data_IF_204025407934
#
_entry.id   IF_204025407934
#
_cell.length_a   1.000
_cell.length_b   1.000
_cell.length_c   1.000
_cell.angle_alpha   90.00
_cell.angle_beta   90.00
_cell.angle_gamma   90.00
#
_symmetry.space_group_name_H-M   'P 1'
#
loop_
_entity.id
_entity.type
_entity.pdbx_description
1 polymer ?
#
# COMPACT_ATOMS: atom_id res chain seq x y z
N UNK A 1 7.48 -0.09 -15.43
CA UNK A 1 7.27 0.28 -14.26
C UNK A 1 8.03 1.15 -14.18
N UNK A 2 8.29 2.26 -14.07
CA UNK A 2 9.19 2.95 -13.37
C UNK A 2 10.00 2.87 -11.68
N UNK A 3 8.91 2.73 -11.05
CA UNK A 3 9.73 1.89 -9.72
C UNK A 3 10.53 0.83 -9.91
N UNK A 4 10.62 -0.01 -10.71
CA UNK A 4 11.19 -0.95 -11.15
C UNK A 4 12.57 -0.43 -11.91
N UNK A 5 12.64 0.49 -12.68
CA UNK A 5 13.94 1.32 -13.05
C UNK A 5 14.29 2.09 -12.22
N UNK A 6 13.97 2.51 -10.61
CA UNK A 6 14.35 3.20 -9.64
C UNK A 6 15.10 2.23 -9.06
N UNK A 7 14.44 0.93 -8.79
CA UNK A 7 14.95 -0.26 -7.57
C UNK A 7 16.00 -0.72 -8.33
N UNK A 8 16.34 -0.86 -9.72
CA UNK A 8 17.58 -1.12 -10.27
C UNK A 8 18.82 -0.36 -10.49
N UNK A 9 18.44 0.83 -10.61
CA UNK A 9 19.54 1.87 -11.30
C UNK A 9 19.86 3.11 -10.37
N UNK A 10 19.14 3.12 -9.19
CA UNK A 10 18.99 4.36 -8.32
C UNK A 10 20.00 3.73 -7.12
N UNK A 11 21.27 4.10 -7.53
CA UNK A 11 22.44 4.10 -6.09
C UNK A 11 21.53 4.39 -4.63
N UNK A 12 21.09 5.67 -4.94
CA UNK A 12 20.56 6.68 -3.68
C UNK A 12 19.73 5.55 -2.26
N UNK A 13 19.12 4.47 -2.93
CA UNK A 13 18.33 3.45 -2.17
C UNK A 13 19.32 2.61 -1.13
N UNK A 14 20.95 2.85 -1.43
CA UNK A 14 22.03 2.11 -1.01
C UNK A 14 22.55 2.98 0.56
N UNK A 15 21.84 4.18 0.43
CA UNK A 15 22.32 5.30 1.22
C UNK A 15 21.41 4.85 2.84
N UNK A 16 20.65 3.92 2.51
CA UNK A 16 19.68 3.37 3.88
C UNK A 16 19.80 1.82 3.93
N UNK A 17 20.48 2.09 5.03
CA UNK A 17 20.58 0.50 5.50
C UNK A 17 19.60 -0.57 5.60
N UNK A 18 18.34 -0.16 6.00
CA UNK A 18 17.29 -0.79 5.85
C UNK A 18 16.91 -1.51 4.57
N UNK A 19 17.15 -0.72 3.60
CA UNK A 19 17.17 -1.23 2.01
C UNK A 19 17.93 -2.00 1.52
N UNK A 20 19.04 -1.81 1.98
CA UNK A 20 20.34 -2.91 1.66
C UNK A 20 20.21 -4.22 2.42
N UNK A 21 19.37 -4.43 3.92
CA UNK A 21 19.06 -5.49 4.02
C UNK A 21 17.82 -6.27 3.48
N UNK A 22 16.61 -4.87 3.16
CA UNK A 22 15.35 -5.73 2.30
C UNK A 22 15.57 -6.16 1.13
N UNK A 23 16.60 -5.87 0.24
CA UNK A 23 17.06 -6.11 -0.81
C UNK A 23 17.51 -7.85 -0.62
N UNK A 24 17.48 -8.37 0.27
CA UNK A 24 17.96 -9.48 0.37
C UNK A 24 17.32 -10.22 1.06
N UNK A 25 16.32 -9.94 1.83
CA UNK A 25 15.45 -10.71 2.27
C UNK A 25 14.16 -11.07 1.38
N UNK A 26 13.40 -12.27 1.72
CA UNK A 26 11.95 -12.93 1.35
C UNK A 26 11.11 -11.69 0.84
N UNK A 27 10.65 -10.52 1.60
CA UNK A 27 10.21 -9.68 1.31
C UNK A 27 9.99 -8.94 0.08
N UNK A 28 11.58 -8.70 -0.27
CA UNK A 28 11.70 -7.95 -1.84
C UNK A 28 11.56 -9.23 -3.05
N UNK A 29 11.50 -10.23 -2.50
CA UNK A 29 11.17 -10.96 -3.49
C UNK A 29 9.59 -11.30 -4.05
N UNK A 30 8.72 -11.29 -2.65
CA UNK A 30 7.08 -10.67 -2.76
C UNK A 30 6.99 -9.50 -3.45
N UNK A 31 7.86 -8.55 -3.12
CA UNK A 31 8.04 -7.00 -4.03
C UNK A 31 7.93 -7.47 -5.08
N UNK A 32 9.06 -8.08 -5.91
CA UNK A 32 9.28 -8.33 -7.36
C UNK A 32 8.08 -9.39 -7.80
N UNK A 33 7.67 -9.73 -7.59
CA UNK A 33 6.21 -10.54 -7.96
C UNK A 33 5.34 -9.61 -7.61
N UNK A 34 4.60 -9.10 -6.65
CA UNK A 34 3.80 -8.68 -6.92
C UNK A 34 3.71 -7.22 -8.04
N UNK A 35 4.91 -6.63 -8.50
CA UNK A 35 4.71 -5.74 -9.41
C UNK A 35 5.06 -6.64 -10.49
N UNK A 36 5.81 -8.03 -10.84
CA UNK A 36 5.25 -8.97 -12.26
C UNK A 36 3.98 -9.00 -12.38
N UNK A 37 2.90 -9.33 -11.71
CA UNK A 37 1.44 -10.20 -11.48
C UNK A 37 0.53 -8.51 -11.33
N UNK A 38 0.66 -7.05 -11.09
CA UNK A 38 -0.03 -6.46 -10.84
C UNK A 38 -0.97 -6.40 -12.04
N UNK A 39 -2.43 -6.13 -12.17
CA UNK A 39 -3.04 -5.99 -12.85
C UNK A 39 -3.42 -4.52 -13.01
N UNK A 40 -2.74 -4.32 -14.13
CA UNK A 40 -2.96 -2.79 -14.67
C UNK A 40 -4.21 -2.31 -15.22
N UNK A 41 -5.18 -3.00 -15.77
CA UNK A 41 -6.66 -3.20 -16.54
C UNK A 41 -7.39 -2.53 -15.91
N UNK A 42 -7.18 -3.20 -14.25
CA UNK A 42 -8.01 -2.39 -13.29
C UNK A 42 -8.07 -1.68 -12.59
N UNK A 43 -6.96 -0.78 -12.85
CA UNK A 43 -6.53 0.11 -12.46
C UNK A 43 -7.10 1.62 -12.61
N UNK A 44 -8.15 2.67 -11.36
CA UNK A 44 -8.31 3.42 -11.70
C UNK A 44 -7.35 4.29 -12.39
N UNK A 45 -7.65 4.94 -13.54
CA UNK A 45 -7.07 6.11 -14.50
C UNK A 45 -7.48 7.64 -14.07
N UNK A 46 -6.33 8.24 -13.41
CA UNK A 46 -6.57 9.52 -13.60
C UNK A 46 -5.08 10.13 -13.48
N UNK A 47 -4.71 11.48 -13.26
CA UNK A 47 -3.16 12.02 -13.21
C UNK A 47 -2.72 12.19 -11.82
N UNK A 48 -3.71 11.94 -10.82
CA UNK A 48 -3.32 11.49 -9.27
C UNK A 48 -3.13 10.16 -8.65
N UNK A 49 -4.05 9.47 -9.42
CA UNK A 49 -4.45 8.43 -8.59
C UNK A 49 -3.70 7.11 -10.07
N UNK A 50 -2.87 7.30 -10.66
CA UNK A 50 -2.06 6.68 -11.76
C UNK A 50 -1.46 5.06 -10.69
N UNK A 51 -1.17 4.42 -12.10
CA UNK A 51 -0.33 3.71 -11.57
C UNK A 51 0.95 3.61 -10.61
N UNK A 52 1.00 5.03 -11.19
CA UNK A 52 2.63 5.36 -10.35
C UNK A 52 2.37 5.62 -8.25
N UNK A 53 0.91 6.32 -8.03
CA UNK A 53 0.42 5.84 -7.19
C UNK A 53 0.58 4.52 -6.41
N UNK A 54 -0.39 3.82 -7.17
CA UNK A 54 0.14 2.31 -6.46
C UNK A 54 1.17 1.44 -6.65
N UNK A 55 2.16 1.91 -7.90
CA UNK A 55 3.37 1.09 -7.53
C UNK A 55 4.20 1.59 -6.35
N UNK A 56 3.91 2.97 -5.63
CA UNK A 56 4.77 3.51 -4.50
C UNK A 56 4.28 2.95 -3.24
N UNK A 57 3.09 2.64 -3.10
CA UNK A 57 2.16 2.33 -2.06
C UNK A 57 2.42 0.86 -1.48
N UNK A 58 2.78 -0.42 -2.94
CA UNK A 58 3.26 -1.48 -3.20
C UNK A 58 4.47 -1.66 -2.14
N UNK A 59 5.53 -0.76 -2.42
CA UNK A 59 6.55 -0.62 -1.91
C UNK A 59 6.55 -0.11 -0.35
N UNK A 60 6.11 0.84 0.02
CA UNK A 60 5.83 0.84 1.43
C UNK A 60 5.05 0.22 2.22
N UNK A 61 4.03 -0.99 1.59
CA UNK A 61 3.20 -1.76 2.02
C UNK A 61 4.77 -3.11 2.35
N UNK A 62 5.30 -3.29 1.60
CA UNK A 62 6.34 -4.40 1.46
C UNK A 62 7.76 -3.90 2.53
N UNK A 63 7.99 -2.91 2.92
CA UNK A 63 9.16 -2.08 3.80
C UNK A 63 8.37 -1.97 4.67
N UNK A 64 6.96 -1.93 5.06
CA UNK A 64 6.49 -2.12 6.71
C UNK A 64 6.34 -3.79 6.89
N UNK A 65 5.99 -5.10 6.13
CA UNK A 65 5.93 -5.49 6.23
C UNK A 65 7.03 -6.33 6.69
N UNK A 66 8.19 -6.19 6.08
CA UNK A 66 9.94 -6.56 6.18
C UNK A 66 10.07 -5.84 7.51
N UNK A 67 10.26 -4.64 8.00
CA UNK A 67 10.21 -4.02 8.99
C UNK A 67 9.68 -4.52 10.42
N UNK A 68 8.66 -4.98 10.30
CA UNK A 68 7.34 -5.40 11.25
C UNK A 68 7.47 -7.09 11.10
N UNK A 69 7.93 -8.07 10.40
CA UNK A 69 8.61 -8.70 10.26
C UNK A 69 7.17 -9.69 10.21
N UNK A 70 6.13 -9.45 9.27
CA UNK A 70 4.81 -10.03 9.22
C UNK A 70 4.71 -11.31 8.14
N UNK A 71 3.95 -11.84 9.00
CA UNK A 71 4.17 -13.72 8.34
C UNK A 71 3.53 -13.11 6.82
N UNK A 72 3.65 -14.39 5.86
CA UNK A 72 3.59 -14.79 5.03
C UNK A 72 1.95 -14.02 4.49
N UNK A 73 0.95 -14.55 5.35
CA UNK A 73 -0.50 -14.26 5.29
C UNK A 73 -0.70 -13.01 5.30
N UNK A 74 0.12 -12.35 6.54
CA UNK A 74 -0.10 -10.59 6.60
C UNK A 74 0.79 -10.05 5.33
N UNK A 75 1.63 -10.59 5.32
CA UNK A 75 2.04 -9.97 4.03
C UNK A 75 1.29 -9.84 2.70
N UNK A 76 0.78 -10.77 2.54
CA UNK A 76 -0.30 -11.07 0.98
C UNK A 76 -1.62 -10.00 1.28
N UNK A 77 -2.31 -10.19 2.66
CA UNK A 77 -3.23 -8.83 2.96
C UNK A 77 -2.37 -7.61 2.66
N UNK A 78 -1.37 -6.97 2.33
CA UNK A 78 -0.80 -5.90 2.46
C UNK A 78 -0.78 -5.93 1.21
N UNK A 79 0.29 -6.47 0.14
CA UNK A 79 0.50 -6.44 -0.99
C UNK A 79 -0.83 -6.33 -1.96
N UNK A 80 -1.84 -6.68 -1.49
CA UNK A 80 -2.84 -7.08 -1.93
C UNK A 80 -4.08 -6.16 -2.01
N UNK A 81 -3.52 -5.90 -0.80
CA UNK A 81 -5.00 -4.03 -0.33
C UNK A 81 -4.15 -3.08 -1.18
N UNK A 82 -2.47 -3.01 -1.19
CA UNK A 82 -2.11 -1.73 -1.70
C UNK A 82 -2.15 -2.01 -3.28
N UNK A 83 -2.44 -2.96 -4.11
CA UNK A 83 -2.77 -3.84 -5.71
C UNK A 83 -4.09 -2.79 -5.70
N UNK A 84 -4.73 -3.02 -4.57
CA UNK A 84 -6.67 -3.08 -5.12
C UNK A 84 -7.29 -1.67 -4.69
N UNK A 85 -6.13 -1.17 -3.69
CA UNK A 85 -7.74 -0.03 -2.94
C UNK A 85 -8.37 0.92 -3.46
N UNK A 86 -7.24 1.35 -4.54
CA UNK A 86 -8.06 2.03 -5.42
C UNK A 86 -8.95 1.74 -6.87
N UNK A 87 -9.04 0.93 -7.14
CA UNK A 87 -9.60 -0.16 -8.31
C UNK A 87 -11.30 0.45 -8.47
N UNK A 88 -11.63 1.26 -7.50
CA UNK A 88 -13.07 1.70 -7.60
C UNK A 88 -13.07 2.88 -7.23
N UNK A 89 -12.49 4.02 -7.28
CA UNK A 89 -12.71 5.02 -7.68
C UNK A 89 -13.85 5.99 -8.29
N UNK A 90 -14.67 6.73 -8.57
CA UNK A 90 -15.66 7.08 -9.45
C UNK A 90 -15.06 8.27 -10.06
N UNK A 91 -13.93 9.57 -8.93
CA UNK A 91 -13.35 10.27 -10.03
C UNK A 91 -11.94 11.01 -8.74
N UNK A 92 -11.74 11.92 -8.73
CA UNK A 92 -9.93 12.17 -7.81
C UNK A 92 -10.85 13.16 -7.05
N UNK A 93 -12.06 13.67 -6.41
CA UNK A 93 -12.67 14.03 -5.37
C UNK A 93 -12.44 13.15 -4.25
N UNK A 94 -12.38 13.75 -3.02
CA UNK A 94 -12.93 13.18 -1.64
C UNK A 94 -13.82 11.93 -1.37
N UNK A 95 -13.74 10.37 -1.80
CA UNK A 95 -14.58 10.04 -1.30
C UNK A 95 -14.01 8.88 -0.51
N UNK A 96 -14.77 8.89 0.80
CA UNK A 96 -14.40 7.64 1.59
C UNK A 96 -14.92 6.31 1.44
N UNK A 97 -16.03 6.11 -0.13
CA UNK A 97 -16.25 4.73 0.15
C UNK A 97 -15.24 3.98 -1.07
N UNK A 98 -14.05 4.46 -1.64
CA UNK A 98 -13.77 3.38 -2.73
C UNK A 98 -12.90 2.91 -1.82
N UNK A 99 -12.22 2.57 -0.94
CA UNK A 99 -12.12 1.19 -0.50
C UNK A 99 -13.08 0.40 0.09
N UNK A 100 -14.45 0.71 0.29
CA UNK A 100 -15.23 -0.55 0.57
C UNK A 100 -15.70 -1.29 -0.81
N UNK A 101 -15.77 0.04 -1.86
CA UNK A 101 -16.56 -0.76 -3.16
C UNK A 101 -15.34 -1.56 -3.83
N UNK A 102 -13.74 -0.99 -3.85
CA UNK A 102 -12.79 -2.31 -4.08
C UNK A 102 -12.69 -3.52 -2.85
N UNK A 103 -12.92 -3.65 -1.94
CA UNK A 103 -13.16 -4.98 -0.98
C UNK A 103 -14.78 -5.61 -1.45
N UNK A 104 -16.13 -4.83 -2.15
CA UNK A 104 -16.77 -5.74 -2.65
C UNK A 104 -16.64 -5.81 -4.31
N UNK A 105 -15.70 -5.43 -5.16
CA UNK A 105 -16.18 -5.60 -6.05
C UNK A 105 -14.76 -5.99 -7.42
N UNK A 106 -13.42 -5.92 -6.20
CA UNK A 106 -12.11 -6.47 -6.28
C UNK A 106 -11.05 -7.33 -5.88
N UNK A 107 -12.00 -7.99 -4.85
CA UNK A 107 -11.40 -8.69 -4.09
C UNK A 107 -11.18 -10.28 -5.00
N UNK A 108 -11.73 -10.56 -5.95
CA UNK A 108 -11.46 -11.68 -6.65
C UNK A 108 -9.80 -12.01 -7.32
N UNK A 109 -9.81 -10.58 -7.96
CA UNK A 109 -8.50 -10.34 -8.41
C UNK A 109 -7.17 -10.35 -7.65
N UNK A 110 -7.46 -10.68 -6.11
CA UNK A 110 -6.59 -11.03 -4.92
C UNK A 110 -6.09 -12.36 -4.36
N UNK A 111 -4.96 -13.37 -5.39
CA UNK A 111 -4.86 -14.54 -5.40
C UNK A 111 -3.95 -14.61 -3.72
N UNK A 112 -5.33 -14.91 -2.75
CA UNK A 112 -5.04 -14.81 -1.13
C UNK A 112 -5.64 -16.30 -0.62
N UNK A 113 -5.13 -17.04 0.66
CA UNK A 113 -5.94 -17.87 1.36
C UNK A 113 -7.09 -17.19 1.38
N UNK A 114 -8.06 -18.25 1.44
CA UNK A 114 -9.42 -17.96 1.39
C UNK A 114 -10.16 -17.99 2.96
N UNK A 115 -9.35 -17.75 3.69
CA UNK A 115 -9.36 -17.46 4.76
C UNK A 115 -8.94 -16.32 5.44
N UNK A 116 -8.31 -15.31 4.23
CA UNK A 116 -7.49 -14.20 4.73
C UNK A 116 -9.14 -13.14 3.91
N UNK A 117 -9.63 -13.88 2.83
CA UNK A 117 -10.48 -13.01 2.27
C UNK A 117 -11.51 -11.73 2.86
N UNK A 118 -11.51 -12.41 3.92
CA UNK A 118 -12.89 -11.38 5.26
C UNK A 118 -11.74 -10.14 5.13
N UNK A 119 -10.06 -10.42 6.24
CA UNK A 119 -9.39 -9.74 6.44
C UNK A 119 -8.82 -8.32 5.46
N UNK A 120 -8.57 -9.17 4.04
CA UNK A 120 -7.99 -7.98 2.73
C UNK A 120 -9.46 -7.52 2.95
N UNK A 121 -10.63 -7.92 2.73
CA UNK A 121 -11.93 -6.90 2.68
C UNK A 121 -12.17 -5.85 3.54
N UNK A 122 -11.72 -5.73 4.68
CA UNK A 122 -12.05 -4.86 5.65
C UNK A 122 -10.89 -4.20 5.76
N UNK A 123 -9.53 -4.60 5.22
CA UNK A 123 -8.59 -3.65 5.31
C UNK A 123 -8.65 -2.70 4.18
N UNK A 124 -9.28 -3.06 2.73
CA UNK A 124 -9.96 -2.37 1.77
C UNK A 124 -11.00 -1.24 2.25
N UNK A 125 -11.85 -2.05 2.73
CA UNK A 125 -12.52 -0.89 3.06
C UNK A 125 -12.62 0.12 4.51
N UNK A 126 -11.38 -0.41 5.25
CA UNK A 126 -11.50 0.45 6.44
C UNK A 126 -10.30 2.05 5.77
N UNK A 127 -9.06 1.44 4.79
CA UNK A 127 -8.33 2.55 4.34
C UNK A 127 -8.80 3.82 3.67
N UNK A 128 -9.83 3.89 3.53
CA UNK A 128 -10.45 5.30 3.08
C UNK A 128 -11.48 5.93 4.04
N UNK A 129 -11.76 5.45 4.77
CA UNK A 129 -12.67 6.03 5.69
C UNK A 129 -11.53 6.55 6.92
N UNK A 130 -12.13 7.56 7.47
CA UNK A 130 -11.53 8.19 8.90
C UNK A 130 -11.47 7.02 10.07
N UNK A 131 -10.68 7.33 10.67
CA UNK A 131 -10.28 6.19 11.66
C UNK A 131 -10.93 6.18 13.15
N UNK A 132 -11.98 7.05 13.48
CA UNK A 132 -13.13 6.70 14.44
C UNK A 132 -14.05 5.69 13.34
N UNK A 133 -14.23 5.24 12.32
CA UNK A 133 -14.67 4.82 11.62
C UNK A 133 -14.10 3.18 11.01
N UNK A 134 -13.10 3.08 11.81
CA UNK A 134 -12.24 1.54 11.49
C UNK A 134 -12.91 0.62 12.05
N UNK A 135 -12.79 0.63 13.15
CA UNK A 135 -13.85 -0.24 14.12
C UNK A 135 -15.48 -0.92 13.70
N UNK A 136 -15.83 -0.05 13.19
CA UNK A 136 -17.18 0.11 13.10
C UNK A 136 -17.17 -1.04 11.15
N UNK A 137 -16.09 -0.63 10.59
CA UNK A 137 -15.77 -0.52 9.15
C UNK A 137 -15.30 -2.21 9.05
N UNK A 138 -14.44 -2.72 10.08
CA UNK A 138 -13.88 -3.79 10.09
C UNK A 138 -14.83 -4.70 10.20
N UNK A 139 -15.98 -4.49 11.51
CA UNK A 139 -17.13 -5.16 11.93
C UNK A 139 -17.86 -5.59 11.11
N UNK A 140 -18.21 -4.85 9.93
CA UNK A 140 -19.44 -5.19 8.61
C UNK A 140 -18.35 -6.43 7.84
N UNK A 141 -17.59 -6.80 7.77
CA UNK A 141 -17.10 -7.93 6.88
C UNK A 141 -16.74 -9.25 7.88
N UNK A 142 -17.31 -9.11 9.17
CA UNK A 142 -17.32 -10.51 9.74
C UNK A 142 -15.92 -11.03 10.15
N UNK A 143 -14.94 -10.41 9.99
CA UNK A 143 -13.75 -10.91 10.41
C UNK A 143 -13.23 -11.90 11.19
N UNK A 144 -12.91 -13.25 11.66
CA UNK A 144 -12.61 -14.08 12.73
C UNK A 144 -11.84 -13.40 13.89
N UNK A 145 -10.40 -13.01 13.16
CA UNK A 145 -9.66 -12.22 13.63
C UNK A 145 -9.35 -10.47 13.97
N UNK A 146 -10.27 -10.05 14.66
CA UNK A 146 -10.66 -8.47 14.24
C UNK A 146 -9.31 -8.05 14.96
N UNK A 147 -7.92 -8.15 15.77
CA UNK A 147 -7.60 -7.37 16.54
C UNK A 147 -5.89 -7.42 14.96
N UNK A 148 -6.47 -8.62 14.71
CA UNK A 148 -5.22 -8.49 13.45
C UNK A 148 -5.76 -7.89 12.31
N UNK A 149 -6.90 -7.73 11.61
CA UNK A 149 -7.38 -6.99 10.96
C UNK A 149 -7.32 -5.34 10.88
N UNK A 150 -7.42 -4.92 12.35
CA UNK A 150 -7.48 -3.65 12.74
C UNK A 150 -5.99 -3.63 12.76
N UNK A 151 -5.03 -4.51 13.01
CA UNK A 151 -3.47 -4.05 12.99
C UNK A 151 -3.08 -3.80 11.41
N UNK A 152 -3.46 -4.87 10.39
CA UNK A 152 -3.17 -4.77 8.94
C UNK A 152 -3.80 -3.60 8.51
N UNK A 153 -5.37 -2.69 8.87
CA UNK A 153 -5.60 -1.60 8.39
C UNK A 153 -5.03 -1.10 8.82
N UNK A 154 -4.27 -0.30 9.92
CA UNK A 154 -3.36 0.83 10.26
C UNK A 154 -2.27 0.46 9.51
N UNK A 155 -1.14 -0.65 9.46
CA UNK A 155 0.16 -1.00 8.35
C UNK A 155 -0.63 0.12 7.22
N UNK A 156 -2.00 -0.79 6.76
CA UNK A 156 -2.17 -0.40 5.32
C UNK A 156 -2.70 1.24 4.86
N UNK A 157 -3.02 1.87 6.02
CA UNK A 157 -3.13 3.44 5.84
C UNK A 157 -1.91 4.05 5.67
N UNK A 158 -0.46 3.65 6.48
CA UNK A 158 0.25 4.42 7.03
C UNK A 158 1.05 4.02 5.25
N UNK A 159 0.99 3.00 4.55
CA UNK A 159 1.26 2.82 3.63
C UNK A 159 1.10 3.26 2.71
N UNK A 160 -0.58 3.29 2.21
CA UNK A 160 -0.90 4.68 1.72
C UNK A 160 -0.63 6.30 2.11
N UNK A 161 -0.47 6.45 3.26
CA UNK A 161 -0.85 7.35 3.63
C UNK A 161 1.10 8.18 3.50
N UNK A 162 2.59 7.24 3.39
CA UNK A 162 3.40 7.76 2.80
C UNK A 162 3.26 7.97 1.59
N UNK A 163 2.48 7.34 0.43
CA UNK A 163 2.22 8.48 -0.69
C UNK A 163 1.83 9.82 -0.60
N UNK A 164 1.36 9.84 0.19
CA UNK A 164 0.73 11.23 0.04
C UNK A 164 1.88 12.43 0.49
N UNK A 165 3.15 12.36 0.06
CA UNK A 165 4.19 13.38 -0.31
C UNK A 165 3.62 13.79 -2.16
N UNK A 166 3.21 12.78 -2.74
CA UNK A 166 2.94 13.58 -4.32
C UNK A 166 1.93 14.71 -4.12
N UNK A 167 1.18 14.64 -3.21
CA UNK A 167 0.03 15.51 -2.94
C UNK A 167 0.44 17.01 -2.12
N UNK A 168 1.69 16.90 -2.06
CA UNK A 168 2.35 17.59 -0.85
C UNK A 168 1.24 17.61 0.31
N UNK A 169 1.00 16.81 1.05
CA UNK A 169 -0.32 16.95 1.91
C UNK A 169 -0.01 15.49 2.85
N UNK A 170 0.79 14.95 3.04
CA UNK A 170 1.33 14.37 4.20
C UNK A 170 1.14 15.08 5.78
N UNK A 171 0.54 14.53 6.59
CA UNK A 171 0.56 14.91 7.55
C UNK A 171 0.88 13.42 8.81
N UNK A 172 2.41 13.26 9.37
CA UNK A 172 2.93 12.65 9.93
C UNK A 172 2.11 12.21 11.70
N UNK A 173 1.11 13.18 11.87
CA UNK A 173 0.25 12.70 12.42
C UNK A 173 -0.94 11.39 12.51
N UNK A 174 -0.78 11.12 11.24
CA UNK A 174 -2.00 10.16 10.65
C UNK A 174 -1.13 9.10 10.53
N UNK A 175 0.30 9.01 10.80
CA UNK A 175 1.39 7.90 10.64
C UNK A 175 1.24 6.87 12.10
N UNK A 176 0.94 5.95 11.80
CA UNK A 176 0.80 5.30 13.51
C UNK A 176 1.70 4.39 13.84
N UNK A 177 2.63 4.54 12.73
CA UNK A 177 3.67 3.33 13.41
C UNK A 177 5.33 4.32 13.16
N UNK A 178 6.10 4.20 13.88
CA UNK A 178 7.26 5.02 14.08
C UNK A 178 7.98 4.76 12.60
N UNK A 179 8.22 3.57 12.47
CA UNK A 179 8.94 3.23 11.14
C UNK A 179 8.34 4.14 9.90
N UNK A 180 6.87 4.11 9.90
CA UNK A 180 6.19 5.03 8.75
C UNK A 180 6.98 6.50 9.07
N UNK A 181 6.98 7.03 10.07
CA UNK A 181 6.99 8.60 10.22
C UNK A 181 8.59 9.01 9.76
N UNK A 182 9.44 7.80 10.08
CA UNK A 182 11.08 7.45 10.01
C UNK A 182 11.31 7.35 8.36
N UNK A 183 10.22 6.82 7.57
CA UNK A 183 10.49 6.45 5.72
C UNK A 183 9.86 8.08 5.44
N UNK A 184 9.21 9.33 6.25
CA UNK A 184 8.57 10.50 5.36
C UNK A 184 9.60 11.04 4.35
N UNK A 185 11.23 11.14 4.84
CA UNK A 185 11.89 11.66 3.63
C UNK A 185 12.52 10.68 2.83
N UNK A 186 12.37 9.10 3.11
CA UNK A 186 12.46 8.12 1.46
C UNK A 186 11.45 8.52 0.99
N UNK A 187 10.04 8.62 1.52
CA UNK A 187 8.76 8.85 0.42
C UNK A 187 9.21 9.96 -0.33
N UNK A 188 9.71 11.02 0.28
CA UNK A 188 9.77 12.12 -0.96
C UNK A 188 10.80 12.14 -1.76
N UNK A 189 12.17 11.54 -1.79
CA UNK A 189 12.83 11.03 -2.19
C UNK A 189 12.57 10.58 -3.63
N UNK A 190 11.87 9.08 -3.32
CA UNK A 190 11.71 8.39 -3.69
C UNK A 190 10.55 8.87 -5.01
N UNK A 191 9.29 9.73 -4.59
CA UNK A 191 8.45 10.82 -5.19
C UNK A 191 8.97 11.53 -6.33
N UNK A 192 10.17 12.34 -5.58
CA UNK A 192 10.82 12.61 -6.87
C UNK A 192 11.58 12.23 -7.95
N UNK A 193 12.15 11.27 -7.46
CA UNK A 193 13.15 9.82 -8.17
C UNK A 193 11.72 9.38 -9.38
N UNK A 194 10.52 9.70 -9.16
CA UNK A 194 9.41 9.06 -9.85
C UNK A 194 9.67 9.80 -11.27
N UNK A 195 8.99 11.07 -10.68
CA UNK A 195 8.24 12.33 -11.48
C UNK A 195 9.46 12.69 -12.27
N UNK A 196 10.87 12.60 -12.33
CA UNK A 196 12.02 12.78 -13.42
C UNK A 196 12.08 11.43 -14.48
N UNK A 197 11.56 10.70 -13.80
CA UNK A 197 11.28 9.51 -15.09
C UNK A 197 10.17 9.52 -15.91
N UNK A 198 8.97 10.05 -15.05
CA UNK A 198 7.51 10.66 -15.81
C UNK A 198 7.89 11.47 -16.56
N UNK A 199 8.61 12.71 -16.59
CA UNK A 199 8.51 13.76 -17.46
C UNK A 199 9.40 13.32 -18.60
N UNK A 200 9.87 12.09 -18.88
CA UNK A 200 10.92 11.73 -20.23
C UNK A 200 10.27 10.80 -21.00
#
# INVERSE_FOLDING_TARGET
MIILDILNQDSWLDDYDFFKDFRKSSYYKILLDTYRNLNTDILYKSKVHDQGHIERVILFAMLLSYKYKLNSNDTDVLRYAASLHDTKRVDDSYDTEHGYRAALYSIDFAKIDASDKKTLQAVLAAHSRIDKKMDDTIKEFFVEDFDRAKRLSKFFKDSDGLDRVRLDDLDEKFLRYDFSKEMVGFAKRLFIAYKEREDV
#
